data_IF_880585402414
#
_entry.id   IF_880585402414
#
_cell.length_a   1.000
_cell.length_b   1.000
_cell.length_c   1.000
_cell.angle_alpha   90.00
_cell.angle_beta   90.00
_cell.angle_gamma   90.00
#
_symmetry.space_group_name_H-M   'P 1'
#
loop_
_entity.id
_entity.type
_entity.pdbx_description
1 polymer ?
#
# COMPACT_ATOMS: atom_id res chain seq x y z
N UNK A 1 -10.98 3.77 -8.00
CA UNK A 1 -11.39 2.84 -8.56
C UNK A 1 -12.74 2.20 -8.29
N UNK A 2 -12.80 1.34 -7.06
CA UNK A 2 -14.37 0.78 -6.74
C UNK A 2 -15.20 1.76 -6.84
N UNK A 3 -15.62 3.16 -6.34
CA UNK A 3 -16.35 3.86 -6.48
C UNK A 3 -16.69 4.31 -8.51
N UNK A 4 -15.71 4.45 -8.94
CA UNK A 4 -15.82 4.43 -10.71
C UNK A 4 -16.20 3.21 -11.31
N UNK A 5 -15.86 1.99 -10.63
CA UNK A 5 -16.66 1.06 -11.00
C UNK A 5 -17.93 0.47 -11.08
N UNK A 6 -18.54 0.76 -9.71
CA UNK A 6 -19.79 0.89 -9.06
C UNK A 6 -20.52 2.35 -10.00
N UNK A 7 -19.87 3.69 -10.53
CA UNK A 7 -20.44 4.15 -11.43
C UNK A 7 -21.09 3.54 -12.50
N UNK A 8 -19.81 3.15 -13.52
CA UNK A 8 -20.05 2.54 -14.46
C UNK A 8 -21.03 1.59 -14.58
N UNK A 9 -21.18 0.53 -13.36
CA UNK A 9 -21.97 -0.63 -13.61
C UNK A 9 -23.45 0.24 -13.16
N UNK A 10 -23.75 1.69 -12.33
CA UNK A 10 -25.06 2.17 -12.26
C UNK A 10 -25.48 2.63 -13.80
N UNK A 11 -24.66 3.49 -14.52
CA UNK A 11 -25.22 4.12 -15.20
C UNK A 11 -25.48 2.83 -16.74
N UNK A 12 -24.88 1.61 -16.84
CA UNK A 12 -24.58 0.71 -17.91
C UNK A 12 -26.36 0.48 -17.71
N UNK A 13 -26.69 0.17 -16.05
CA UNK A 13 -27.54 -0.86 -15.59
C UNK A 13 -28.96 -0.06 -16.28
N UNK A 14 -28.59 1.18 -15.79
CA UNK A 14 -30.39 1.82 -15.81
C UNK A 14 -30.47 2.14 -17.47
N UNK A 15 -29.20 1.91 -18.48
CA UNK A 15 -29.89 2.39 -19.81
C UNK A 15 -29.00 4.17 -20.08
N UNK A 16 -28.36 4.20 -19.46
CA UNK A 16 -27.77 5.33 -19.65
C UNK A 16 -28.21 6.59 -18.93
N UNK A 17 -27.96 7.93 -19.95
CA UNK A 17 -28.53 8.81 -18.45
C UNK A 17 -29.41 9.79 -18.74
N UNK A 18 -30.25 9.59 -17.87
CA UNK A 18 -31.59 10.51 -18.26
C UNK A 18 -31.38 11.96 -18.12
N UNK A 19 -30.34 12.66 -17.55
CA UNK A 19 -29.43 14.10 -17.77
C UNK A 19 -29.63 14.35 -19.51
N UNK A 20 -28.89 13.27 -20.23
CA UNK A 20 -28.52 13.66 -21.25
C UNK A 20 -29.55 12.67 -22.45
N UNK A 21 -30.90 12.07 -22.18
CA UNK A 21 -31.78 11.60 -22.84
C UNK A 21 -31.17 10.51 -23.62
N UNK A 22 -29.90 10.24 -23.36
CA UNK A 22 -29.62 8.41 -23.55
C UNK A 22 -30.25 7.47 -22.84
N UNK A 23 -31.29 7.14 -23.05
CA UNK A 23 -31.76 5.88 -22.27
C UNK A 23 -32.37 4.84 -23.89
N UNK A 24 -31.47 3.55 -23.35
CA UNK A 24 -31.71 2.41 -24.28
C UNK A 24 -33.11 1.54 -23.83
N UNK A 25 -33.29 1.05 -24.86
CA UNK A 25 -34.87 0.88 -24.39
C UNK A 25 -35.09 -0.98 -24.33
N UNK A 26 -34.11 -1.54 -24.75
CA UNK A 26 -33.27 -2.88 -24.19
C UNK A 26 -33.19 -3.07 -22.71
N UNK A 27 -32.21 -1.98 -22.49
CA UNK A 27 -32.06 -2.14 -20.82
C UNK A 27 -33.03 -1.82 -19.73
N UNK A 28 -34.54 -1.76 -20.36
CA UNK A 28 -35.29 -1.37 -19.07
C UNK A 28 -35.35 -2.53 -18.13
N UNK A 29 -35.47 -4.02 -18.41
CA UNK A 29 -35.54 -4.80 -17.71
C UNK A 29 -35.09 -4.40 -16.69
N UNK A 30 -33.74 -4.43 -16.55
CA UNK A 30 -32.42 -4.15 -14.88
C UNK A 30 -32.64 -2.37 -14.30
N UNK A 31 -33.95 -1.75 -14.85
CA UNK A 31 -34.19 -0.68 -13.73
C UNK A 31 -35.39 -1.46 -13.10
N UNK A 32 -34.69 -2.71 -12.11
CA UNK A 32 -35.03 -2.85 -10.93
C UNK A 32 -34.22 -2.33 -10.23
N UNK A 33 -34.67 -1.83 -8.64
CA UNK A 33 -33.59 -1.63 -7.10
C UNK A 33 -32.49 -2.90 -7.34
N UNK A 34 -32.99 -4.27 -6.79
CA UNK A 34 -32.08 -5.37 -7.09
C UNK A 34 -31.01 -5.23 -7.90
N UNK A 35 -31.84 -5.18 -9.49
CA UNK A 35 -30.94 -5.90 -10.62
C UNK A 35 -29.43 -4.77 -10.26
N UNK A 36 -30.21 -3.47 -10.20
CA UNK A 36 -29.17 -2.30 -10.09
C UNK A 36 -28.62 -2.62 -8.98
N UNK A 37 -28.56 -2.64 -7.24
CA UNK A 37 -28.06 -3.03 -6.46
C UNK A 37 -26.88 -4.58 -7.25
N UNK A 38 -27.31 -5.25 -7.65
CA UNK A 38 -26.20 -6.56 -8.01
C UNK A 38 -25.59 -6.09 -8.70
N UNK A 39 -25.87 -5.53 -10.01
CA UNK A 39 -24.94 -4.70 -11.00
C UNK A 39 -23.78 -3.73 -10.16
N UNK A 40 -24.11 -2.71 -9.28
CA UNK A 40 -23.26 -2.28 -8.59
C UNK A 40 -22.42 -2.83 -7.75
N UNK A 41 -22.64 -3.88 -7.24
CA UNK A 41 -21.83 -4.54 -6.26
C UNK A 41 -21.13 -5.58 -7.33
N UNK A 42 -21.12 -5.75 -8.67
CA UNK A 42 -20.28 -6.22 -9.62
C UNK A 42 -19.25 -5.05 -10.03
N UNK A 43 -19.82 -4.17 -10.07
CA UNK A 43 -18.81 -2.83 -10.67
C UNK A 43 -18.18 -2.34 -9.58
N UNK A 44 -18.35 -2.50 -8.45
CA UNK A 44 -17.40 -2.25 -6.74
C UNK A 44 -16.24 -3.41 -7.09
N UNK A 45 -16.89 -4.77 -7.04
CA UNK A 45 -15.81 -6.21 -7.08
C UNK A 45 -14.56 -5.52 -8.18
N UNK A 46 -15.36 -5.49 -9.84
CA UNK A 46 -14.23 -5.28 -10.22
C UNK A 46 -13.50 -4.22 -10.34
N UNK A 47 -13.44 -3.11 -9.86
CA UNK A 47 -12.59 -2.07 -9.42
C UNK A 47 -11.92 -2.43 -8.36
N UNK A 48 -11.95 -3.31 -7.40
CA UNK A 48 -11.22 -3.64 -6.57
C UNK A 48 -10.35 -4.53 -7.31
N UNK A 49 -10.47 -5.85 -8.25
CA UNK A 49 -9.81 -6.24 -9.04
C UNK A 49 -8.90 -6.09 -9.78
N UNK A 50 -9.20 -4.79 -10.41
CA UNK A 50 -8.54 -3.74 -11.33
C UNK A 50 -7.55 -3.24 -10.47
N UNK A 51 -7.74 -2.52 -9.06
CA UNK A 51 -7.23 -2.27 -8.38
C UNK A 51 -5.77 -2.93 -7.99
N UNK A 52 -6.02 -4.32 -7.70
CA UNK A 52 -4.78 -5.14 -6.69
C UNK A 52 -4.65 -6.44 -7.78
N UNK A 53 -5.33 -6.69 -8.48
CA UNK A 53 -5.31 -7.83 -9.80
C UNK A 53 -5.58 -9.05 -9.18
N UNK A 54 -6.50 -8.79 -8.49
CA UNK A 54 -6.97 -9.90 -7.21
C UNK A 54 -8.24 -10.36 -7.49
N UNK A 55 -8.61 -11.19 -8.48
CA UNK A 55 -10.35 -11.48 -9.15
C UNK A 55 -10.99 -11.40 -7.79
N UNK A 56 -10.53 -12.77 -7.54
CA UNK A 56 -11.04 -14.00 -5.81
C UNK A 56 -11.78 -12.27 -4.83
N UNK A 57 -10.29 -11.75 -4.86
CA UNK A 57 -10.10 -11.22 -3.38
C UNK A 57 -11.19 -9.66 -3.62
N UNK A 58 -11.59 -9.36 -4.68
CA UNK A 58 -12.59 -8.30 -5.58
C UNK A 58 -14.02 -9.03 -4.92
N UNK A 59 -14.25 -10.10 -5.35
CA UNK A 59 -15.43 -10.76 -5.19
C UNK A 59 -15.67 -11.31 -3.60
N UNK A 60 -14.55 -11.73 -2.83
CA UNK A 60 -14.86 -10.96 -1.07
C UNK A 60 -14.99 -10.30 -0.75
N UNK A 61 -14.18 -9.29 -0.95
CA UNK A 61 -14.77 -7.50 -0.45
C UNK A 61 -15.86 -6.49 -0.93
N UNK A 62 -16.97 -7.82 -2.13
CA UNK A 62 -18.20 -7.35 -2.25
C UNK A 62 -18.83 -8.18 -1.42
N UNK A 63 -18.79 -8.87 -1.42
CA UNK A 63 -19.44 -10.44 -0.24
C UNK A 63 -19.13 -9.81 1.45
N UNK A 64 -18.31 -9.17 1.56
CA UNK A 64 -18.19 -8.39 2.78
C UNK A 64 -18.82 -7.20 3.59
N UNK A 65 -18.31 -6.11 2.36
CA UNK A 65 -18.86 -4.91 2.42
C UNK A 65 -19.40 -4.27 1.30
N UNK A 66 -19.98 -4.92 0.05
CA UNK A 66 -21.24 -4.25 -0.73
C UNK A 66 -22.82 -4.45 -0.54
N UNK A 67 -22.90 -6.34 0.21
CA UNK A 67 -23.84 -6.82 0.43
C UNK A 67 -23.97 -7.61 1.50
N UNK A 68 -25.23 -7.07 2.01
CA UNK A 68 -25.81 -7.74 2.67
C UNK A 68 -26.37 -8.96 3.20
N UNK A 69 -26.86 -9.29 1.53
CA UNK A 69 -27.44 -10.41 1.39
C UNK A 69 -26.59 -11.45 0.31
N UNK A 70 -26.12 -12.61 -0.01
CA UNK A 70 -25.99 -12.95 -1.11
C UNK A 70 -26.47 -14.38 -1.55
N UNK A 71 -26.82 -14.33 -3.25
CA UNK A 71 -27.00 -15.21 -3.82
C UNK A 71 -26.15 -16.21 -4.39
N UNK A 72 -26.04 -17.16 -4.44
CA UNK A 72 -25.30 -18.11 -5.60
C UNK A 72 -25.18 -17.52 -7.12
N UNK A 73 -26.04 -17.40 -7.66
CA UNK A 73 -25.94 -16.33 -9.08
C UNK A 73 -25.72 -15.06 -9.08
N UNK A 74 -25.35 -14.53 -8.31
CA UNK A 74 -24.38 -13.05 -7.88
C UNK A 74 -23.16 -13.51 -7.74
N UNK A 75 -22.84 -14.75 -6.74
CA UNK A 75 -21.39 -14.99 -6.38
C UNK A 75 -21.02 -14.83 -8.02
N UNK A 76 -21.43 -15.99 -8.82
CA UNK A 76 -21.16 -16.82 -10.08
C UNK A 76 -21.17 -14.99 -11.27
N UNK A 77 -21.57 -14.21 -11.35
CA UNK A 77 -22.00 -12.69 -12.08
C UNK A 77 -20.95 -12.26 -11.38
N UNK A 78 -20.33 -11.73 -10.29
CA UNK A 78 -19.10 -11.00 -9.73
C UNK A 78 -17.93 -11.82 -9.86
N UNK A 79 -17.71 -12.58 -10.26
CA UNK A 79 -16.20 -13.80 -10.44
C UNK A 79 -16.31 -13.74 -11.43
N UNK A 80 -17.09 -13.83 -13.02
CA UNK A 80 -17.07 -13.84 -14.05
C UNK A 80 -16.62 -12.51 -14.37
N UNK A 81 -17.20 -11.20 -13.88
CA UNK A 81 -17.18 -9.79 -13.87
C UNK A 81 -15.78 -9.26 -13.40
N UNK A 82 -15.13 -9.90 -12.37
CA UNK A 82 -13.65 -9.57 -11.99
C UNK A 82 -12.53 -10.38 -12.54
N UNK A 83 -13.00 -11.87 -13.26
CA UNK A 83 -11.75 -12.46 -14.23
C UNK A 83 -11.85 -12.07 -15.54
N UNK A 84 -12.88 -11.41 -16.43
CA UNK A 84 -12.75 -10.42 -17.40
C UNK A 84 -11.43 -9.50 -16.65
N UNK A 85 -12.29 -8.70 -15.92
CA UNK A 85 -10.83 -7.38 -15.82
C UNK A 85 -9.98 -7.94 -15.27
N UNK A 86 -9.70 -9.08 -14.72
CA UNK A 86 -7.99 -9.25 -14.22
C UNK A 86 -7.56 -9.83 -15.94
N UNK A 87 -8.27 -10.72 -16.66
CA UNK A 87 -7.74 -10.57 -18.42
C UNK A 87 -7.49 -9.43 -19.33
N UNK A 88 -8.15 -9.23 -19.13
CA UNK A 88 -8.61 -7.69 -19.99
C UNK A 88 -6.61 -6.48 -19.49
N UNK A 89 -7.13 -6.35 -18.23
CA UNK A 89 -6.46 -5.77 -17.87
C UNK A 89 -4.66 -6.26 -18.57
N UNK A 90 -4.61 -7.24 -17.51
CA UNK A 90 -3.46 -8.26 -17.93
C UNK A 90 -2.46 -8.53 -19.44
N UNK A 91 -3.91 -8.77 -20.33
CA UNK A 91 -3.50 -8.47 -22.12
C UNK A 91 -3.30 -7.02 -22.41
N UNK A 92 -4.09 -6.16 -21.76
CA UNK A 92 -3.52 -4.15 -21.92
C UNK A 92 -2.45 -4.29 -21.89
N UNK A 93 -1.76 -4.76 -20.60
CA UNK A 93 -0.57 -4.45 -19.65
C UNK A 93 0.33 -5.06 -20.73
N UNK A 94 0.65 -6.31 -21.06
CA UNK A 94 1.17 -7.11 -21.77
C UNK A 94 0.96 -6.48 -23.72
N UNK A 95 0.21 -5.50 -24.28
CA UNK A 95 0.40 -5.08 -25.26
C UNK A 95 1.55 -3.79 -25.02
N UNK A 96 0.68 -3.11 -23.58
CA UNK A 96 1.56 -1.52 -23.16
C UNK A 96 3.52 -2.15 -22.82
N UNK A 97 3.70 -3.24 -22.86
CA UNK A 97 4.94 -3.68 -22.37
C UNK A 97 5.48 -3.96 -23.65
N UNK A 98 5.63 -3.64 -25.52
CA UNK A 98 5.70 -3.23 -26.15
C UNK A 98 6.49 -2.23 -26.78
N UNK A 99 5.82 -1.25 -25.57
CA UNK A 99 6.56 -0.29 -25.73
C UNK A 99 5.97 1.01 -26.26
N UNK A 100 4.62 0.25 -26.74
CA UNK A 100 3.92 1.30 -27.85
C UNK A 100 2.97 2.43 -27.08
N UNK A 101 2.70 2.18 -25.46
CA UNK A 101 1.89 2.76 -24.78
C UNK A 101 2.43 3.93 -23.81
N UNK A 102 3.61 3.91 -23.54
CA UNK A 102 4.72 4.98 -22.81
C UNK A 102 4.47 4.39 -21.55
N UNK A 103 4.78 5.42 -20.45
CA UNK A 103 4.39 5.01 -18.97
C UNK A 103 3.12 4.03 -18.51
N UNK A 104 1.87 3.57 -19.40
CA UNK A 104 1.02 2.62 -19.19
C UNK A 104 1.38 1.61 -18.81
N UNK A 105 2.54 0.86 -19.11
CA UNK A 105 3.05 -0.66 -18.85
C UNK A 105 3.98 -0.55 -17.88
N UNK A 106 4.40 0.52 -17.14
CA UNK A 106 5.55 0.64 -16.03
C UNK A 106 4.94 0.72 -14.39
N UNK A 107 3.71 1.12 -14.36
CA UNK A 107 3.47 1.30 -12.98
C UNK A 107 2.18 2.18 -12.61
N UNK A 108 1.52 2.06 -11.42
CA UNK A 108 0.82 2.08 -11.01
C UNK A 108 -1.10 1.29 -10.34
N UNK A 109 -0.63 0.01 -10.62
CA UNK A 109 -1.41 -0.98 -9.90
C UNK A 109 -0.69 -1.91 -8.98
N UNK A 110 -1.08 -2.02 -7.43
CA UNK A 110 -0.05 -3.46 -6.59
C UNK A 110 0.00 -4.76 -7.02
N UNK A 111 1.17 -4.67 -7.14
CA UNK A 111 1.44 -6.29 -7.76
C UNK A 111 2.87 -7.19 -6.80
N UNK A 112 2.41 -8.07 -5.43
CA UNK A 112 3.08 -7.97 -4.93
C UNK A 112 3.30 -9.08 -5.85
N UNK A 113 4.89 -9.23 -6.19
CA UNK A 113 5.27 -10.22 -7.21
C UNK A 113 6.62 -11.36 -5.75
N UNK A 114 5.91 -11.78 -5.08
CA UNK A 114 6.72 -12.19 -3.72
C UNK A 114 7.54 -13.58 -4.36
N UNK A 115 8.54 -13.22 -5.08
CA UNK A 115 9.35 -14.40 -5.57
C UNK A 115 9.67 -15.56 -4.79
N UNK A 116 9.45 -16.93 -5.15
CA UNK A 116 9.46 -17.79 -5.34
C UNK A 116 10.73 -18.37 -4.02
N UNK A 117 11.14 -17.81 -2.54
CA UNK A 117 11.96 -18.67 -2.11
C UNK A 117 11.06 -18.62 -0.71
N UNK A 118 10.40 -20.48 -0.96
CA UNK A 118 9.46 -20.55 -0.19
C UNK A 118 10.33 -20.77 1.93
N UNK A 119 9.85 -19.32 1.88
CA UNK A 119 9.69 -19.42 3.40
C UNK A 119 9.53 -20.57 4.46
N UNK A 120 10.30 -20.90 5.16
CA UNK A 120 9.68 -22.58 5.90
C UNK A 120 9.38 -21.60 6.91
N UNK A 121 7.84 -20.95 7.43
CA UNK A 121 7.78 -20.85 8.95
C UNK A 121 7.74 -21.56 10.04
N UNK A 122 8.38 -21.48 11.22
CA UNK A 122 8.29 -22.54 12.32
C UNK A 122 7.17 -21.87 13.05
N UNK A 123 6.99 -22.74 14.25
CA UNK A 123 5.97 -22.29 14.89
C UNK A 123 6.62 -20.79 15.62
N UNK A 124 7.92 -20.54 16.48
CA UNK A 124 8.04 -19.35 16.62
C UNK A 124 7.59 -18.01 15.92
N UNK A 125 7.73 -18.29 14.70
CA UNK A 125 6.70 -17.71 13.73
C UNK A 125 5.67 -17.25 13.72
N UNK A 126 4.83 -17.82 14.22
CA UNK A 126 3.82 -18.18 14.56
C UNK A 126 3.13 -17.00 15.55
N UNK A 127 4.12 -17.22 16.22
CA UNK A 127 3.65 -16.34 17.78
C UNK A 127 3.80 -15.06 17.57
N UNK A 128 5.30 -14.66 17.00
CA UNK A 128 5.45 -13.32 16.39
C UNK A 128 4.41 -12.99 15.27
N UNK A 129 3.90 -13.29 14.41
CA UNK A 129 2.75 -13.12 13.67
C UNK A 129 1.47 -12.82 14.16
N UNK A 130 1.01 -13.53 15.13
CA UNK A 130 -0.04 -13.27 15.78
C UNK A 130 0.11 -11.51 17.03
N UNK A 131 1.54 -11.42 17.61
CA UNK A 131 2.10 -10.09 17.93
C UNK A 131 1.56 -9.25 17.11
N UNK A 132 2.06 -9.31 16.10
CA UNK A 132 1.90 -8.18 14.96
C UNK A 132 0.58 -8.01 14.60
N UNK A 133 -0.54 -9.59 14.50
CA UNK A 133 -1.96 -8.66 14.45
C UNK A 133 -2.53 -7.92 15.23
N UNK A 134 -2.18 -8.69 16.61
CA UNK A 134 -2.70 -8.09 18.26
C UNK A 134 -2.20 -6.27 17.73
N UNK A 135 -0.65 -5.58 17.30
CA UNK A 135 -0.32 -4.93 17.83
C UNK A 135 -0.61 -4.13 16.40
N UNK A 136 -1.52 -4.67 15.42
CA UNK A 136 -1.91 -3.70 14.28
C UNK A 136 -2.92 -3.50 14.35
N UNK A 137 -3.38 -4.61 15.35
CA UNK A 137 -5.18 -4.27 15.51
C UNK A 137 -5.64 -3.05 16.72
N UNK A 138 -4.38 -3.04 17.50
CA UNK A 138 -4.57 -2.11 18.72
C UNK A 138 -3.74 -0.17 17.59
N UNK A 139 -3.14 -0.18 17.04
CA UNK A 139 -2.47 0.94 16.22
C UNK A 139 -4.00 1.05 15.35
N UNK A 140 -4.53 0.53 14.50
CA UNK A 140 -5.36 1.02 13.70
C UNK A 140 -6.77 1.25 14.26
N UNK A 141 -7.21 0.69 15.49
CA UNK A 141 -7.74 1.37 16.35
C UNK A 141 -7.73 2.64 16.74
N UNK A 142 -6.44 2.63 17.03
CA UNK A 142 -6.03 4.22 17.95
C UNK A 142 -5.82 5.33 16.46
N UNK A 143 -5.88 4.98 15.17
CA UNK A 143 -5.44 5.37 13.98
C UNK A 143 -7.17 5.80 13.59
N UNK A 144 -7.91 4.75 13.65
CA UNK A 144 -9.46 5.39 13.51
C UNK A 144 -9.89 6.58 14.21
N UNK A 145 -9.40 6.20 15.32
CA UNK A 145 -9.72 7.26 16.67
C UNK A 145 -9.57 8.39 16.72
N UNK A 146 -8.23 8.46 16.14
CA UNK A 146 -7.48 10.00 15.55
C UNK A 146 -8.41 10.75 14.43
N UNK A 147 -8.80 9.82 13.47
CA UNK A 147 -9.15 9.83 12.03
C UNK A 147 -10.68 10.52 12.43
N UNK A 148 -11.33 9.79 13.19
CA UNK A 148 -12.84 10.71 13.52
C UNK A 148 -12.68 11.87 14.19
N UNK A 149 -11.73 12.35 15.10
CA UNK A 149 -11.43 14.03 15.71
C UNK A 149 -11.33 14.42 14.82
N UNK A 150 -9.93 14.36 13.67
CA UNK A 150 -9.64 14.92 12.59
C UNK A 150 -11.07 15.34 11.53
N UNK A 151 -11.98 13.89 11.17
CA UNK A 151 -12.92 14.62 10.51
C UNK A 151 -13.90 15.45 11.05
N UNK A 152 -14.40 15.10 12.39
CA UNK A 152 -15.22 16.13 12.93
C UNK A 152 -15.09 17.51 13.16
N UNK A 153 -13.49 17.76 12.88
CA UNK A 153 -12.57 19.34 12.54
C UNK A 153 -13.06 19.15 11.08
N UNK A 154 -13.01 19.10 10.59
CA UNK A 154 -12.74 19.13 8.75
C UNK A 154 -14.43 19.37 8.57
N UNK A 155 -15.26 18.40 9.05
CA UNK A 155 -16.66 19.11 8.86
C UNK A 155 -16.71 20.44 9.58
N UNK A 156 -16.02 21.05 10.28
CA UNK A 156 -16.90 22.04 11.21
C UNK A 156 -16.01 23.56 9.87
N UNK A 157 -14.83 23.10 9.67
CA UNK A 157 -14.56 24.00 8.98
C UNK A 157 -14.82 23.87 7.48
N UNK A 158 -15.33 22.83 7.30
CA UNK A 158 -15.96 22.48 5.58
C UNK A 158 -17.56 23.22 5.28
N UNK A 159 -18.33 23.12 6.75
CA UNK A 159 -19.42 24.06 6.90
C UNK A 159 -18.99 25.95 7.05
N UNK A 160 -17.52 26.32 7.12
CA UNK A 160 -17.47 27.73 6.98
C UNK A 160 -17.94 28.12 5.37
N UNK A 161 -17.74 27.58 4.52
CA UNK A 161 -18.03 27.29 2.56
C UNK A 161 -16.99 27.33 1.92
N UNK A 162 -16.92 27.50 1.07
CA UNK A 162 -15.80 26.79 -0.31
C UNK A 162 -14.42 27.30 0.17
N UNK A 163 -14.18 28.18 0.09
CA UNK A 163 -13.05 28.54 0.41
C UNK A 163 -12.26 28.25 1.57
N UNK A 164 -12.68 27.74 2.83
CA UNK A 164 -12.18 27.49 3.60
C UNK A 164 -12.24 25.57 3.36
N UNK A 165 -12.84 24.92 2.60
CA UNK A 165 -12.29 23.85 2.03
C UNK A 165 -10.69 23.57 1.48
N UNK A 166 -10.32 25.18 -0.07
CA UNK A 166 -9.62 24.94 -0.63
C UNK A 166 -8.58 25.17 0.62
N UNK A 167 -8.49 25.94 1.15
CA UNK A 167 -7.50 26.66 1.99
C UNK A 167 -6.89 25.49 3.24
N UNK A 168 -8.09 24.53 3.53
CA UNK A 168 -7.81 23.26 4.61
C UNK A 168 -6.51 22.36 3.56
N UNK A 169 -6.90 22.06 2.16
CA UNK A 169 -6.19 21.76 1.35
C UNK A 169 -5.14 22.18 0.88
N UNK A 170 -4.83 23.37 0.83
CA UNK A 170 -3.49 24.26 0.25
C UNK A 170 -2.81 24.01 1.64
N UNK A 171 -2.85 24.28 2.63
CA UNK A 171 -2.66 23.92 3.82
C UNK A 171 -1.89 22.44 4.68
N UNK A 172 -2.44 21.78 4.10
CA UNK A 172 -2.18 20.50 4.59
C UNK A 172 -1.01 20.09 3.09
N UNK A 173 -1.42 19.84 2.24
CA UNK A 173 -0.35 19.91 0.85
C UNK A 173 0.71 20.54 1.13
N UNK A 174 1.05 21.77 1.70
CA UNK A 174 2.23 22.49 1.67
C UNK A 174 2.67 21.52 3.29
N UNK A 175 2.31 21.25 4.03
CA UNK A 175 2.60 20.91 5.30
C UNK A 175 3.01 19.53 4.86
N UNK A 176 2.39 18.20 4.24
CA UNK A 176 2.73 17.03 3.85
C UNK A 176 4.11 16.99 2.79
N UNK A 177 3.92 18.57 2.39
CA UNK A 177 5.56 18.43 0.80
C UNK A 177 6.88 18.89 2.10
N UNK A 178 6.46 19.26 2.78
CA UNK A 178 7.32 20.11 4.05
C UNK A 178 8.10 18.98 5.05
N UNK A 179 7.07 17.70 5.35
CA UNK A 179 7.51 16.90 5.85
C UNK A 179 8.27 15.57 5.42
N UNK A 180 7.96 16.03 4.00
CA UNK A 180 8.17 14.94 2.83
C UNK A 180 9.80 15.12 2.56
N UNK A 181 9.54 16.34 2.01
CA UNK A 181 11.07 16.82 1.77
C UNK A 181 11.94 17.18 2.84
N UNK A 182 11.63 17.75 4.65
CA UNK A 182 12.46 17.58 5.75
C UNK A 182 12.90 16.23 6.31
N UNK A 183 12.10 15.32 6.52
CA UNK A 183 12.50 14.25 7.20
C UNK A 183 13.71 13.94 6.59
N UNK A 184 13.79 13.36 5.23
CA UNK A 184 14.80 12.81 4.51
C UNK A 184 16.49 13.67 4.90
N UNK A 185 16.13 15.25 5.37
CA UNK A 185 17.84 15.26 6.18
C UNK A 185 18.32 15.26 7.17
N UNK A 186 17.08 14.26 7.97
CA UNK A 186 17.42 13.54 9.08
C UNK A 186 18.52 12.06 9.70
N UNK A 187 18.51 11.66 8.27
CA UNK A 187 18.71 10.18 7.92
C UNK A 187 20.36 10.42 7.80
N UNK A 188 21.12 9.43 8.23
CA UNK A 188 22.59 9.81 7.42
C UNK A 188 22.58 8.81 6.03
N UNK A 189 23.38 9.33 5.40
CA UNK A 189 23.80 8.82 3.71
C UNK A 189 24.61 7.20 4.20
N UNK A 190 23.93 5.93 3.56
CA UNK A 190 24.77 4.85 3.71
C UNK A 190 25.59 4.35 2.01
N UNK A 191 26.35 3.26 2.79
CA UNK A 191 27.03 3.22 1.12
C UNK A 191 26.01 2.20 0.55
N UNK A 192 25.92 2.23 -1.03
CA UNK A 192 25.37 1.54 -2.02
C UNK A 192 26.32 -0.07 -1.46
N UNK A 193 25.18 -1.05 -1.64
CA UNK A 193 25.80 -2.38 -1.84
C UNK A 193 26.58 -3.45 -2.95
N UNK A 194 27.81 -3.85 -2.40
CA UNK A 194 28.85 -4.18 -3.98
C UNK A 194 27.94 -5.39 -4.45
N UNK A 195 28.27 -5.22 -5.44
CA UNK A 195 27.61 -6.31 -6.86
C UNK A 195 25.82 -5.92 -6.87
N UNK A 196 25.35 -4.89 -6.95
CA UNK A 196 24.37 -4.64 -7.55
C UNK A 196 23.90 -4.61 -8.94
N UNK A 197 22.99 -5.18 -9.19
CA UNK A 197 22.82 -5.16 -11.15
C UNK A 197 22.41 -4.10 -11.56
N UNK A 198 21.73 -2.78 -10.61
CA UNK A 198 21.70 -1.54 -11.22
C UNK A 198 22.60 -0.52 -10.53
N UNK A 199 22.78 0.30 -11.34
CA UNK A 199 23.83 1.16 -10.95
C UNK A 199 23.10 2.37 -9.61
N UNK A 200 23.62 2.51 -8.50
CA UNK A 200 23.45 3.23 -7.59
C UNK A 200 24.12 4.48 -7.17
N UNK A 201 23.85 5.53 -7.10
CA UNK A 201 22.51 5.46 -7.04
C UNK A 201 21.43 6.01 -7.80
N UNK A 202 19.96 5.81 -8.59
CA UNK A 202 19.10 6.15 -9.18
C UNK A 202 18.46 7.47 -9.12
N UNK A 203 20.15 8.04 -9.81
CA UNK A 203 19.13 9.78 -10.11
C UNK A 203 18.64 9.78 -11.73
N UNK A 204 17.28 9.97 -11.61
CA UNK A 204 16.68 10.12 -12.68
C UNK A 204 15.66 9.21 -13.60
N UNK A 205 16.10 8.02 -12.55
CA UNK A 205 15.44 6.85 -13.14
C UNK A 205 14.38 6.10 -12.09
N UNK A 206 13.31 5.15 -12.43
CA UNK A 206 12.58 4.46 -11.65
C UNK A 206 13.99 3.65 -10.83
N UNK A 207 13.82 2.95 -9.37
CA UNK A 207 14.43 2.57 -8.95
C UNK A 207 14.98 2.44 -7.26
N UNK A 208 15.45 1.65 -7.00
CA UNK A 208 15.18 1.69 -5.70
C UNK A 208 15.82 2.32 -4.24
N UNK A 209 17.36 2.88 -4.89
CA UNK A 209 18.02 3.76 -4.16
C UNK A 209 18.14 4.93 -4.92
N UNK A 210 17.64 6.12 -3.78
CA UNK A 210 17.73 7.45 -4.10
C UNK A 210 18.56 8.34 -3.22
N UNK A 211 19.20 8.72 -4.06
CA UNK A 211 20.75 10.29 -3.44
C UNK A 211 19.80 11.06 -3.41
N UNK A 212 20.09 11.80 -2.00
CA UNK A 212 19.68 12.80 -1.42
C UNK A 212 20.83 13.68 -0.72
N UNK A 213 21.15 14.63 -1.29
CA UNK A 213 22.17 15.13 -0.47
C UNK A 213 23.69 14.28 0.14
N UNK A 214 23.97 12.87 -0.60
CA UNK A 214 24.90 12.26 -0.14
C UNK A 214 26.03 12.28 -1.72
N UNK A 215 27.24 11.31 -1.52
CA UNK A 215 28.08 11.52 -1.74
C UNK A 215 28.38 10.45 -3.39
N UNK A 216 29.03 10.50 -4.29
CA UNK A 216 29.02 9.53 -5.13
C UNK A 216 28.59 8.21 -4.58
N UNK A 217 28.23 7.24 -4.94
CA UNK A 217 27.96 6.04 -4.74
C UNK A 217 27.75 5.55 -3.12
N UNK A 218 26.66 6.34 -2.52
CA UNK A 218 26.19 6.50 -1.33
C UNK A 218 24.50 7.28 -1.55
N UNK A 219 23.72 6.14 -0.71
CA UNK A 219 22.49 6.73 -0.81
C UNK A 219 21.33 7.06 0.84
N UNK A 220 20.54 7.98 0.50
CA UNK A 220 19.51 8.06 1.59
C UNK A 220 18.49 7.30 1.92
N UNK A 221 18.48 6.38 3.09
CA UNK A 221 17.43 4.99 3.20
C UNK A 221 16.02 5.72 3.09
N UNK A 222 15.82 6.93 4.17
CA UNK A 222 14.84 7.64 3.85
C UNK A 222 13.70 8.26 2.89
N UNK A 223 15.29 8.97 2.41
CA UNK A 223 14.66 9.79 0.79
C UNK A 223 14.45 8.68 -0.16
N UNK A 224 15.32 7.60 0.14
CA UNK A 224 14.51 5.99 -0.56
C UNK A 224 13.11 5.62 -0.55
N UNK A 225 12.44 6.04 0.76
CA UNK A 225 11.18 5.56 0.67
C UNK A 225 10.52 6.68 0.46
N UNK A 226 10.39 7.90 0.67
CA UNK A 226 9.94 8.95 0.60
C UNK A 226 9.57 9.67 -0.96
N UNK A 227 10.54 9.45 -1.74
CA UNK A 227 10.80 10.02 -3.28
C UNK A 227 10.80 8.75 -4.29
N UNK A 228 10.09 7.54 -3.42
CA UNK A 228 10.03 6.40 -4.41
C UNK A 228 8.25 6.49 -4.67
N UNK A 229 7.64 5.38 -5.37
CA UNK A 229 6.18 5.75 -5.56
C UNK A 229 5.92 4.24 -4.49
N UNK A 230 4.88 4.74 -3.39
CA UNK A 230 4.21 4.04 -2.41
C UNK A 230 4.12 2.78 -2.89
N UNK A 231 3.59 2.19 -4.41
CA UNK A 231 3.99 0.71 -4.65
C UNK A 231 5.44 0.11 -4.60
N UNK A 232 6.53 1.11 -5.29
CA UNK A 232 7.83 0.39 -4.86
C UNK A 232 8.51 0.87 -3.82
N UNK A 233 7.66 1.43 -2.48
CA UNK A 233 8.34 1.94 -1.17
C UNK A 233 7.66 -0.04 -0.77
N UNK A 234 6.55 -0.08 -0.87
CA UNK A 234 6.08 -1.65 -0.37
C UNK A 234 7.11 -2.46 -0.90
N UNK A 235 7.10 -2.73 -2.09
CA UNK A 235 8.13 -3.95 -2.42
C UNK A 235 9.20 -4.13 -1.74
N UNK A 236 9.88 -2.79 -1.86
CA UNK A 236 11.13 -2.89 -1.08
C UNK A 236 11.29 -2.89 0.49
N UNK A 237 10.42 -2.70 1.11
CA UNK A 237 9.68 -2.98 2.55
C UNK A 237 9.77 -4.48 3.15
N UNK A 238 8.70 -5.20 1.25
CA UNK A 238 8.57 -6.50 2.03
C UNK A 238 9.87 -7.41 1.40
N UNK A 239 11.00 -6.93 0.59
CA UNK A 239 11.92 -7.66 0.02
C UNK A 239 12.56 -7.95 1.19
N UNK A 240 13.29 -9.36 0.74
CA UNK A 240 14.04 -10.32 1.93
C UNK A 240 15.23 -9.40 2.22
N UNK A 241 15.84 -8.28 1.26
CA UNK A 241 16.97 -7.42 2.09
C UNK A 241 16.97 -6.55 2.67
N UNK A 242 15.89 -6.43 3.60
CA UNK A 242 15.10 -5.34 4.14
C UNK A 242 16.22 -5.32 5.33
N UNK A 243 16.33 -5.93 5.64
CA UNK A 243 17.46 -5.77 7.22
C UNK A 243 19.11 -5.41 7.09
N UNK A 244 19.55 -5.32 5.32
CA UNK A 244 20.67 -4.70 5.50
C UNK A 244 20.75 -3.25 4.48
N UNK A 245 18.58 -3.21 4.25
CA UNK A 245 18.80 -1.94 3.42
C UNK A 245 18.26 -0.72 4.20
N UNK A 246 17.80 -0.92 5.20
CA UNK A 246 16.96 -0.11 6.23
C UNK A 246 17.53 -0.11 7.68
N UNK A 247 17.79 0.96 7.98
CA UNK A 247 17.94 1.03 9.66
C UNK A 247 16.58 1.46 10.40
N UNK A 248 16.38 0.56 11.92
CA UNK A 248 15.45 0.73 12.71
C UNK A 248 15.08 2.18 12.76
N UNK A 249 15.88 2.87 13.24
CA UNK A 249 15.44 4.70 13.29
C UNK A 249 14.61 5.29 12.18
N UNK A 250 15.10 5.51 10.84
CA UNK A 250 14.81 5.96 9.76
C UNK A 250 13.44 4.70 9.77
N UNK A 251 13.29 3.91 10.15
CA UNK A 251 11.94 2.85 9.74
C UNK A 251 10.78 3.46 10.50
N UNK A 252 11.28 3.86 11.77
CA UNK A 252 10.70 4.06 13.15
C UNK A 252 9.70 5.84 13.02
N UNK A 253 10.78 6.70 11.82
CA UNK A 253 10.47 7.85 11.53
C UNK A 253 9.51 8.25 10.53
N UNK A 254 10.08 6.78 9.24
CA UNK A 254 9.19 7.07 8.51
C UNK A 254 7.95 6.83 8.33
N UNK A 255 7.42 5.14 9.57
CA UNK A 255 6.51 4.92 10.07
C UNK A 255 5.29 6.17 10.68
N UNK A 256 6.04 6.84 11.85
CA UNK A 256 5.29 7.98 12.24
C UNK A 256 4.87 9.22 11.43
N UNK A 257 5.75 9.46 10.30
CA UNK A 257 5.55 10.20 9.70
C UNK A 257 4.37 9.93 8.46
N UNK A 258 4.26 8.89 7.89
CA UNK A 258 3.26 8.14 6.98
C UNK A 258 1.64 8.03 7.96
N UNK A 259 1.97 7.21 8.95
CA UNK A 259 1.10 7.14 10.66
C UNK A 259 -0.24 8.21 10.75
N UNK A 260 0.91 9.54 11.14
CA UNK A 260 0.45 11.15 11.40
C UNK A 260 -0.18 11.73 10.11
N UNK A 261 0.43 11.45 8.66
CA UNK A 261 1.13 12.48 7.57
C UNK A 261 -0.85 11.47 7.15
N UNK A 262 -1.13 10.42 7.06
CA UNK A 262 -2.05 9.62 6.59
C UNK A 262 -3.14 10.27 7.48
N UNK A 263 -3.64 10.36 8.79
CA UNK A 263 -4.70 10.59 9.47
C UNK A 263 -4.99 12.41 8.78
N UNK A 264 -4.12 13.36 9.09
CA UNK A 264 -4.31 14.40 8.17
C UNK A 264 -4.76 15.08 7.00
N UNK A 265 -4.34 13.71 6.00
CA UNK A 265 -4.72 13.69 4.86
C UNK A 265 -6.02 12.94 4.30
N UNK A 266 -6.55 12.55 5.50
CA UNK A 266 -7.76 11.76 5.37
C UNK A 266 -8.91 12.88 5.47
N UNK A 267 -9.72 12.81 4.38
CA UNK A 267 -11.11 13.27 4.75
C UNK A 267 -10.83 15.01 4.06
N UNK A 268 -10.06 15.43 3.71
CA UNK A 268 -9.92 16.67 2.55
C UNK A 268 -10.54 16.71 1.58
N UNK A 269 -10.95 17.73 1.17
CA UNK A 269 -12.05 17.48 0.00
C UNK A 269 -11.17 17.37 -1.06
N UNK A 270 -10.58 16.40 -1.27
CA UNK A 270 -9.92 15.94 -2.85
C UNK A 270 -10.45 14.45 -2.98
N UNK A 271 -10.44 13.25 -4.43
CA UNK A 271 -10.53 12.57 -4.12
C UNK A 271 -9.33 11.27 -4.04
N UNK A 272 -9.45 10.86 -2.68
CA UNK A 272 -8.17 9.89 -2.32
C UNK A 272 -8.09 8.66 -1.57
N UNK A 273 -7.52 7.76 -2.04
CA UNK A 273 -7.98 6.20 -1.09
C UNK A 273 -6.81 6.07 0.38
N UNK A 274 -7.51 5.40 1.27
CA UNK A 274 -6.85 5.39 2.48
C UNK A 274 -5.86 4.06 2.19
N UNK A 275 -6.11 3.18 1.38
CA UNK A 275 -5.82 2.15 1.16
C UNK A 275 -3.98 1.52 1.43
N UNK A 276 -3.57 2.56 0.16
CA UNK A 276 -2.20 2.45 0.17
C UNK A 276 -1.79 2.70 1.32
N UNK A 277 -1.47 3.93 1.84
CA UNK A 277 -0.97 4.66 2.69
C UNK A 277 -1.01 3.79 3.98
N UNK A 278 -2.17 3.34 4.40
CA UNK A 278 -2.27 2.36 5.58
C UNK A 278 -1.79 1.00 5.45
N UNK A 279 -1.59 0.25 4.21
CA UNK A 279 -0.96 -0.55 3.68
C UNK A 279 0.44 -0.72 4.07
N UNK A 280 1.20 0.59 3.27
CA UNK A 280 2.52 0.94 3.50
C UNK A 280 3.02 1.56 4.99
N UNK A 281 1.80 2.18 6.04
CA UNK A 281 2.31 2.40 7.29
C UNK A 281 2.66 0.80 7.91
N UNK A 282 1.93 -0.57 7.52
CA UNK A 282 1.76 -1.83 8.28
C UNK A 282 3.18 -2.22 7.99
N UNK A 283 3.64 -2.41 6.71
CA UNK A 283 4.75 -2.68 6.10
C UNK A 283 5.82 -2.38 6.65
N UNK A 284 5.98 -0.91 6.68
CA UNK A 284 6.95 -0.30 7.74
C UNK A 284 7.18 -0.79 9.38
N UNK A 285 6.01 -0.77 9.59
CA UNK A 285 6.11 -1.06 11.40
C UNK A 285 6.57 -2.87 11.17
N UNK A 286 5.79 -3.85 10.09
CA UNK A 286 6.31 -4.91 10.09
C UNK A 286 7.75 -5.34 9.86
N UNK A 287 8.01 -4.19 9.39
CA UNK A 287 9.54 -4.48 8.81
C UNK A 287 10.20 -4.18 9.86
N UNK A 288 10.11 -2.82 10.74
CA UNK A 288 10.89 -2.34 11.71
C UNK A 288 11.10 -3.96 12.77
N UNK A 289 9.77 -4.13 13.30
CA UNK A 289 9.52 -5.32 13.87
C UNK A 289 10.75 -6.30 13.63
N UNK A 290 10.73 -6.91 12.42
CA UNK A 290 11.22 -8.03 11.60
C UNK A 290 12.75 -7.52 11.71
N UNK A 291 13.11 -6.35 11.43
CA UNK A 291 14.95 -5.95 11.80
C UNK A 291 15.06 -5.76 13.00
N UNK A 292 14.35 -5.56 14.06
CA UNK A 292 14.41 -5.64 15.59
C UNK A 292 15.08 -7.31 15.67
N UNK A 293 14.13 -8.04 15.65
CA UNK A 293 14.03 -9.15 15.93
C UNK A 293 15.19 -10.63 15.56
N UNK A 294 15.55 -10.15 14.10
CA UNK A 294 16.65 -10.57 13.60
C UNK A 294 17.72 -9.88 13.94
N UNK A 295 18.13 -8.68 14.39
CA UNK A 295 19.02 -8.18 15.20
C UNK A 295 19.14 -8.80 16.48
N UNK A 296 18.03 -8.86 17.17
CA UNK A 296 18.63 -9.40 18.86
C UNK A 296 18.63 -10.81 18.68
N UNK A 297 18.17 -11.50 17.22
CA UNK A 297 18.49 -12.86 17.44
C UNK A 297 20.24 -13.15 16.74
N UNK A 298 20.42 -12.39 15.92
CA UNK A 298 22.27 -12.51 15.88
C UNK A 298 23.24 -11.83 17.01
N UNK A 299 22.27 -10.75 17.59
CA UNK A 299 23.26 -10.29 18.65
C UNK A 299 22.96 -11.83 20.13
N UNK A 300 22.31 -12.71 19.94
CA UNK A 300 22.24 -13.60 20.82
C UNK A 300 23.11 -14.84 20.29
N UNK A 301 22.75 -15.03 19.14
CA UNK A 301 23.83 -16.11 18.46
C UNK A 301 25.34 -15.20 18.59
N UNK A 302 26.02 -14.51 18.73
CA UNK A 302 27.09 -13.66 18.37
C UNK A 302 27.59 -13.93 19.91
N UNK A 303 26.56 -13.74 21.02
CA UNK A 303 26.85 -13.81 22.40
C UNK A 303 27.39 -15.29 22.91
N UNK A 304 26.26 -16.18 22.14
CA UNK A 304 26.05 -17.63 22.30
C UNK A 304 27.70 -18.02 21.56
N UNK A 305 27.94 -17.77 20.73
CA UNK A 305 28.99 -17.90 19.86
C UNK A 305 30.49 -17.84 21.04
N UNK A 306 30.43 -16.65 21.32
CA UNK A 306 31.59 -15.87 22.30
C UNK A 306 31.56 -16.79 23.58
N UNK A 307 30.47 -17.06 23.98
CA UNK A 307 30.13 -18.11 25.50
C UNK A 307 31.25 -19.12 24.75
N UNK A 308 30.69 -19.90 23.81
CA UNK A 308 31.05 -21.05 23.51
C UNK A 308 32.97 -20.84 23.18
N UNK A 309 33.45 -20.05 22.28
CA UNK A 309 34.85 -19.53 22.17
C UNK A 309 35.67 -19.28 23.53
N UNK A 310 35.07 -18.40 24.47
CA UNK A 310 35.61 -18.48 25.51
C UNK A 310 35.56 -19.79 26.81
N UNK A 311 34.77 -20.88 26.68
CA UNK A 311 34.50 -22.31 26.70
C UNK A 311 35.90 -22.92 25.88
N UNK A 312 35.96 -22.66 25.06
CA UNK A 312 37.32 -23.77 24.59
C UNK A 312 37.80 -22.91 24.82
N UNK A 313 38.41 -21.50 24.82
CA UNK A 313 40.23 -21.19 25.61
C UNK A 313 40.51 -21.70 26.83
N UNK A 314 39.28 -21.78 27.70
CA UNK A 314 39.76 -22.43 29.14
C UNK A 314 39.58 -23.73 29.29
N UNK A 315 39.78 -25.11 28.06
CA UNK A 315 40.11 -26.26 28.37
C UNK A 315 41.62 -26.76 27.63
N UNK A 316 42.37 -25.79 27.36
CA UNK A 316 43.67 -25.53 26.82
C UNK A 316 45.06 -25.43 27.53
N UNK A 317 44.55 -25.79 28.62
CA UNK A 317 46.21 -25.08 30.09
C UNK A 317 45.90 -26.75 31.05
N UNK A 318 46.30 -27.66 30.92
CA UNK A 318 46.84 -28.62 32.02
C UNK A 318 47.68 -30.06 31.37
#
# INVERSE_FOLDING_TARGET
MVHTGACIAAFLGQGGSRKYHLTWRWLRHFKNDRDRRDLVTCGAAAGVAAAFRAPVGGVLFALEEAASWWRSALLWRTFFTTAVVAVVLRGFMDFCKSGKCGLFGEGGLIMFDVNSSVASYGTPDLLAIIFLGVLGGLLGSFYNYLVDKVLRTYSIINEKGPIFKVLLVLCISLLTSCFSYGLPWLSSCTPCPPHLMEECPTAGRSGNYKNFQCSSHQYNDLASLFFNTNDDAIKNLLSPGVSKQFHIPTLLVFFSAIFFLGIITYGIAVPSGLFIPVILAGAVNDSAVIVAVVTCRLSWCECGRKKKNSCKIGVAKS
#
